data_IF_973119181764
#
_entry.id   IF_973119181764
#
_cell.length_a   1.000
_cell.length_b   1.000
_cell.length_c   1.000
_cell.angle_alpha   90.00
_cell.angle_beta   90.00
_cell.angle_gamma   90.00
#
_symmetry.space_group_name_H-M   'P 1'
#
loop_
_entity.id
_entity.type
_entity.pdbx_description
1 polymer ?
#
# COMPACT_ATOMS: atom_id res chain seq x y z
N UNK A 1 22.78 -1.74 -7.04
CA UNK A 1 22.97 -0.98 -5.81
C UNK A 1 22.62 -2.17 -4.91
N UNK A 2 23.21 -2.75 -3.45
CA UNK A 2 22.34 -4.11 -2.74
C UNK A 2 22.93 -3.67 -1.57
N UNK A 3 22.79 -3.56 -0.61
CA UNK A 3 22.35 -3.90 0.76
C UNK A 3 20.35 -4.39 1.08
N UNK A 4 20.11 -5.34 1.51
CA UNK A 4 18.75 -5.28 1.91
C UNK A 4 18.82 -6.72 3.44
N UNK A 5 18.88 -5.98 4.50
CA UNK A 5 17.85 -6.65 5.82
C UNK A 5 17.70 -5.92 7.00
N UNK A 6 16.37 -5.86 7.41
CA UNK A 6 15.18 -6.81 7.49
C UNK A 6 14.72 -5.73 7.08
N UNK A 7 14.36 -5.71 5.96
CA UNK A 7 13.23 -4.90 5.44
C UNK A 7 12.48 -5.69 3.93
N UNK A 8 11.70 -6.77 4.53
CA UNK A 8 11.25 -7.84 3.41
C UNK A 8 10.09 -7.50 2.48
N UNK A 9 9.80 -5.87 2.00
CA UNK A 9 9.72 -5.40 0.80
C UNK A 9 9.17 -4.10 1.22
N UNK A 10 9.90 -2.98 0.89
CA UNK A 10 9.68 -1.42 0.75
C UNK A 10 8.35 -1.96 -0.54
N UNK A 11 7.42 -2.11 -1.08
CA UNK A 11 7.06 -2.01 -1.93
C UNK A 11 5.94 -0.31 -1.70
N UNK A 12 5.91 0.30 -2.69
CA UNK A 12 4.91 1.59 -3.38
C UNK A 12 3.85 1.75 -1.76
N UNK A 13 2.87 0.54 -1.66
CA UNK A 13 1.85 0.38 -0.84
C UNK A 13 2.28 0.75 0.43
N UNK A 14 3.24 0.03 1.07
CA UNK A 14 4.03 0.15 2.17
C UNK A 14 4.81 1.46 2.70
N UNK A 15 5.44 1.95 1.85
CA UNK A 15 6.58 3.38 1.80
C UNK A 15 5.07 4.15 2.16
N UNK A 16 3.85 4.34 1.16
CA UNK A 16 3.02 5.14 1.21
C UNK A 16 2.43 4.97 2.22
N UNK A 17 1.96 4.04 2.91
CA UNK A 17 1.22 4.10 4.35
C UNK A 17 2.17 4.29 5.59
N UNK A 18 3.29 4.05 5.69
CA UNK A 18 4.49 5.66 6.72
C UNK A 18 4.35 6.27 6.87
N UNK A 19 4.63 7.10 5.27
CA UNK A 19 4.80 8.45 4.86
C UNK A 19 3.28 8.94 5.23
N UNK A 20 2.11 8.66 5.22
CA UNK A 20 1.01 8.96 5.59
C UNK A 20 1.04 9.63 6.91
N UNK A 21 1.83 9.30 7.95
CA UNK A 21 1.71 9.88 9.56
C UNK A 21 2.56 10.90 9.62
N UNK A 22 3.53 11.05 8.34
CA UNK A 22 4.62 12.20 8.94
C UNK A 22 4.13 13.78 8.06
N UNK A 23 3.24 14.63 8.46
CA UNK A 23 3.09 15.71 8.46
C UNK A 23 4.04 16.64 7.01
N UNK A 24 5.15 16.60 7.43
CA UNK A 24 5.96 16.54 6.50
C UNK A 24 5.82 16.01 5.34
N UNK A 25 5.75 14.64 5.17
CA UNK A 25 5.89 13.93 3.83
C UNK A 25 4.39 14.01 3.31
N UNK A 26 3.54 14.38 3.59
CA UNK A 26 2.34 14.63 2.68
C UNK A 26 2.22 16.06 1.98
N UNK A 27 2.44 16.55 1.66
CA UNK A 27 2.93 17.51 0.85
C UNK A 27 4.05 17.20 -0.04
N UNK A 28 5.31 16.63 0.10
CA UNK A 28 6.06 15.75 -0.76
C UNK A 28 5.69 15.47 -2.26
N UNK A 29 5.74 15.82 -3.28
CA UNK A 29 5.61 15.58 -4.46
C UNK A 29 5.65 14.10 -4.97
N UNK A 30 6.74 13.90 -4.19
CA UNK A 30 7.23 11.76 -4.38
C UNK A 30 5.87 11.28 -3.73
N UNK A 31 5.95 11.52 -2.55
CA UNK A 31 4.47 11.25 -1.82
C UNK A 31 3.25 11.09 -2.81
N UNK A 32 3.12 12.01 -3.27
CA UNK A 32 1.49 12.44 -3.82
C UNK A 32 1.82 11.91 -5.27
N UNK A 33 2.65 11.66 -5.82
CA UNK A 33 3.01 10.58 -7.07
C UNK A 33 2.97 9.11 -6.81
N UNK A 34 3.19 8.84 -5.03
CA UNK A 34 2.89 6.81 -5.47
C UNK A 34 1.66 6.92 -4.63
N UNK A 35 1.11 8.50 -4.23
CA UNK A 35 -0.36 8.31 -3.14
C UNK A 35 -1.63 7.67 -4.73
N UNK A 36 -1.29 8.64 -5.56
CA UNK A 36 -1.90 8.52 -7.25
C UNK A 36 -2.24 7.06 -7.67
N UNK A 37 -0.54 6.54 -7.82
CA UNK A 37 -0.18 5.73 -8.56
C UNK A 37 -1.24 4.32 -7.63
N UNK A 38 -1.50 4.84 -6.40
CA UNK A 38 -1.85 3.88 -5.51
C UNK A 38 -3.57 3.76 -5.38
N UNK A 39 -4.18 4.84 -6.04
CA UNK A 39 -5.66 5.15 -6.27
C UNK A 39 -6.08 4.62 -7.62
N UNK A 40 -5.03 4.41 -8.71
CA UNK A 40 -4.93 3.72 -9.78
C UNK A 40 -5.16 2.52 -9.48
N UNK A 41 -4.96 2.07 -8.78
CA UNK A 41 -5.42 0.23 -8.10
C UNK A 41 -6.39 -0.03 -7.92
N UNK A 42 -6.79 0.78 -7.15
CA UNK A 42 -8.25 0.31 -6.57
C UNK A 42 -9.07 -0.01 -7.79
N UNK A 43 -10.18 -0.85 -7.52
CA UNK A 43 -11.07 -0.84 -8.20
C UNK A 43 -12.49 -0.52 -8.13
N UNK A 44 -13.40 -0.54 -9.09
CA UNK A 44 -14.57 -0.09 -8.79
C UNK A 44 -15.40 0.12 -7.24
N UNK A 45 -15.04 -0.65 -6.36
CA UNK A 45 -15.77 -0.75 -5.00
C UNK A 45 -14.57 0.02 -4.26
N UNK A 46 -13.61 0.43 -4.87
CA UNK A 46 -12.53 1.00 -3.35
C UNK A 46 -11.90 -0.25 -2.99
N UNK A 47 -11.89 -1.18 -3.45
CA UNK A 47 -10.84 -2.24 -2.84
C UNK A 47 -9.28 -2.47 -3.84
N UNK A 48 -8.52 -2.95 -2.93
CA UNK A 48 -7.28 -2.90 -3.47
C UNK A 48 -7.41 -4.98 -3.62
N UNK A 49 -6.75 -4.93 -5.23
CA UNK A 49 -5.77 -6.06 -5.83
C UNK A 49 -4.60 -6.45 -5.32
N UNK A 50 -4.57 -7.61 -4.79
CA UNK A 50 -3.00 -7.96 -4.40
C UNK A 50 -2.24 -8.57 -5.70
N UNK A 51 -1.49 -7.83 -6.08
CA UNK A 51 -0.48 -8.16 -7.65
C UNK A 51 0.33 -9.62 -6.93
N UNK A 52 1.10 -9.03 -5.92
CA UNK A 52 2.17 -9.46 -5.26
C UNK A 52 2.44 -10.39 -4.16
N UNK A 53 1.71 -11.29 -3.79
CA UNK A 53 1.51 -11.76 -2.43
C UNK A 53 3.08 -12.11 -2.28
N UNK A 54 3.24 -12.96 -0.66
CA UNK A 54 4.50 -13.29 -0.17
C UNK A 54 3.97 -14.65 -1.31
N UNK A 55 5.13 -15.84 -1.12
CA UNK A 55 5.40 -16.57 -1.28
C UNK A 55 4.85 -17.76 -0.97
N UNK A 56 4.72 -17.62 0.37
CA UNK A 56 4.57 -18.71 1.77
C UNK A 56 3.14 -18.65 1.68
N UNK A 57 2.65 -17.43 1.45
CA UNK A 57 1.38 -16.78 2.20
C UNK A 57 0.09 -16.63 0.96
N UNK A 58 0.80 -17.02 -0.29
CA UNK A 58 -0.10 -16.66 -1.88
C UNK A 58 -1.44 -17.16 -1.93
N UNK A 59 -1.31 -18.92 -0.94
CA UNK A 59 -2.75 -19.32 -0.76
C UNK A 59 -3.69 -19.02 -0.20
N UNK A 60 -3.63 -17.92 1.02
CA UNK A 60 -4.25 -17.43 1.87
C UNK A 60 -5.33 -16.30 1.46
N UNK A 61 -6.34 -16.67 2.01
CA UNK A 61 -7.83 -16.19 1.20
C UNK A 61 -7.68 -14.39 1.26
N UNK A 62 -6.91 -14.00 1.97
CA UNK A 62 -6.43 -12.39 2.78
C UNK A 62 -5.40 -11.58 1.21
N UNK A 63 -4.68 -12.71 0.61
CA UNK A 63 -3.16 -12.37 0.00
C UNK A 63 -3.20 -13.23 -1.29
N UNK A 64 -4.29 -13.57 -1.53
CA UNK A 64 -4.32 -14.35 -2.63
C UNK A 64 -4.23 -13.23 -3.76
N UNK A 65 -3.37 -13.26 -4.79
CA UNK A 65 -3.13 -13.08 -6.43
C UNK A 65 -3.78 -12.41 -6.87
N UNK A 66 -4.67 -11.76 -7.64
CA UNK A 66 -5.81 -11.50 -8.24
C UNK A 66 -7.12 -10.91 -7.77
N UNK A 67 -7.42 -11.29 -6.39
CA UNK A 67 -8.37 -10.87 -5.46
C UNK A 67 -8.05 -9.97 -4.73
N UNK A 68 -9.60 -9.30 -4.26
CA UNK A 68 -9.38 -8.27 -3.41
C UNK A 68 -8.90 -8.46 -2.46
N UNK A 69 -8.37 -7.57 -1.88
CA UNK A 69 -8.30 -8.13 -0.17
C UNK A 69 -8.77 -6.77 0.88
N UNK A 70 -9.59 -7.17 1.49
CA UNK A 70 -10.06 -6.32 2.96
C UNK A 70 -9.05 -5.62 3.63
N UNK A 71 -8.16 -6.94 4.06
CA UNK A 71 -7.47 -6.16 4.92
C UNK A 71 -6.07 -5.01 4.09
N UNK A 72 -5.74 -5.35 3.57
CA UNK A 72 -4.89 -4.26 2.31
C UNK A 72 -6.32 -3.09 2.19
N UNK A 73 -7.67 -3.22 1.78
CA UNK A 73 -8.30 -2.24 1.59
C UNK A 73 -8.06 -1.17 2.98
N UNK A 74 -8.36 -2.11 3.92
CA UNK A 74 -8.42 -1.51 5.48
C UNK A 74 -7.13 -0.98 5.65
N UNK A 75 -5.65 -1.32 5.33
CA UNK A 75 -4.78 -0.11 5.20
C UNK A 75 -4.62 1.18 4.48
N UNK A 76 -4.96 1.22 3.38
CA UNK A 76 -5.67 1.99 2.69
C UNK A 76 -6.36 3.19 3.17
N UNK A 77 -7.55 2.59 4.01
CA UNK A 77 -8.44 3.67 4.75
C UNK A 77 -7.63 4.43 5.71
N UNK A 78 -6.86 3.68 6.71
CA UNK A 78 -6.16 4.05 7.36
C UNK A 78 -5.09 5.55 6.77
N UNK A 79 -4.29 4.81 5.69
CA UNK A 79 -3.78 6.44 4.63
C UNK A 79 -4.75 7.72 4.51
N UNK A 80 -6.00 7.02 4.27
CA UNK A 80 -7.00 8.36 3.80
C UNK A 80 -7.43 8.82 5.16
N UNK A 81 -7.65 8.57 6.04
CA UNK A 81 -7.62 9.29 7.63
C UNK A 81 -6.70 9.58 8.22
N UNK A 82 -5.10 9.43 7.74
CA UNK A 82 -4.15 10.38 8.09
C UNK A 82 -3.71 11.63 7.00
N UNK A 83 -4.58 11.57 6.09
CA UNK A 83 -4.30 12.50 5.65
C UNK A 83 -5.08 14.06 5.36
N UNK A 84 -6.42 13.99 6.59
CA UNK A 84 -7.25 14.33 6.65
C UNK A 84 -6.81 14.87 8.48
N UNK A 85 -5.79 14.86 8.97
CA UNK A 85 -5.26 15.02 10.11
C UNK A 85 -3.81 16.16 9.63
#
# INVERSE_FOLDING_TARGET
>A
MKVEYPFLRYNMFYTTYVLSYYKAAKHDPRFLEMLDALRGKLVDKGQLIVERPHAKLAKLKFCKMGDPSEMATGRYGEIMFNLKQ
#
